data_IF_618684755536
#
_entry.id   IF_618684755536
#
_cell.length_a   1.000
_cell.length_b   1.000
_cell.length_c   1.000
_cell.angle_alpha   90.00
_cell.angle_beta   90.00
_cell.angle_gamma   90.00
#
_symmetry.space_group_name_H-M   'P 1'
#
loop_
_entity.id
_entity.type
_entity.pdbx_description
1 polymer ?
#
# COMPACT_ATOMS: atom_id res chain seq x y z
N UNK A 1 -31.77 -47.63 26.98
CA UNK A 1 -30.46 -47.66 26.92
C UNK A 1 -29.97 -47.24 25.45
N UNK A 2 -29.03 -46.21 25.42
CA UNK A 2 -29.24 -44.88 24.52
C UNK A 2 -27.93 -46.06 23.19
N UNK A 3 -29.49 -45.27 21.92
CA UNK A 3 -28.81 -45.39 21.13
C UNK A 3 -27.46 -44.79 20.66
N UNK A 4 -26.25 -45.24 19.87
CA UNK A 4 -25.65 -44.70 19.04
C UNK A 4 -25.72 -44.64 17.73
N UNK A 5 -26.10 -43.96 16.64
CA UNK A 5 -25.95 -44.38 15.40
C UNK A 5 -25.07 -43.31 15.36
N UNK A 6 -23.77 -44.53 14.28
CA UNK A 6 -22.42 -43.94 13.95
C UNK A 6 -22.62 -43.21 12.78
N UNK A 7 -22.64 -41.56 12.57
CA UNK A 7 -22.54 -40.77 11.76
C UNK A 7 -20.87 -40.65 10.78
N UNK A 8 -20.60 -40.54 9.81
CA UNK A 8 -19.48 -40.61 9.26
C UNK A 8 -19.13 -39.14 9.13
N UNK A 9 -17.90 -38.68 9.41
CA UNK A 9 -17.39 -37.73 9.20
C UNK A 9 -17.47 -37.03 7.83
N UNK A 10 -18.65 -36.06 6.84
CA UNK A 10 -17.76 -35.61 6.30
C UNK A 10 -17.02 -34.39 6.22
N UNK A 11 -16.13 -34.96 5.15
CA UNK A 11 -15.31 -33.81 5.07
C UNK A 11 -15.62 -32.92 4.33
N UNK A 12 -16.83 -31.41 4.95
CA UNK A 12 -17.34 -30.65 4.55
C UNK A 12 -15.79 -29.76 4.18
N UNK A 13 -16.09 -29.46 2.62
CA UNK A 13 -14.98 -28.17 2.12
C UNK A 13 -15.47 -27.31 2.67
N UNK A 14 -14.69 -26.18 3.21
CA UNK A 14 -15.27 -25.38 4.17
C UNK A 14 -15.23 -24.07 3.17
N UNK A 15 -17.37 -23.79 3.13
CA UNK A 15 -17.82 -22.69 1.81
C UNK A 15 -17.18 -21.40 2.27
N UNK A 16 -16.54 -21.07 0.49
CA UNK A 16 -16.12 -19.91 1.35
C UNK A 16 -17.07 -18.77 1.56
N UNK A 17 -17.46 -18.38 2.74
CA UNK A 17 -18.51 -17.11 3.52
C UNK A 17 -18.75 -16.58 1.98
N UNK A 18 -19.90 -16.05 1.87
CA UNK A 18 -20.35 -15.07 0.83
C UNK A 18 -20.02 -13.25 1.45
N UNK A 19 -19.71 -13.53 2.94
CA UNK A 19 -19.08 -11.94 3.23
C UNK A 19 -18.42 -12.58 4.94
N UNK A 20 -17.72 -11.54 5.21
CA UNK A 20 -17.15 -11.51 6.04
C UNK A 20 -17.85 -10.96 8.03
N UNK A 21 -19.22 -11.81 7.44
CA UNK A 21 -19.81 -11.35 8.50
C UNK A 21 -19.76 -11.93 9.81
N UNK A 22 -18.91 -13.16 10.04
CA UNK A 22 -18.19 -13.96 10.83
C UNK A 22 -16.94 -13.12 11.56
N UNK A 23 -16.24 -12.31 10.92
CA UNK A 23 -15.30 -11.51 11.66
C UNK A 23 -15.62 -10.51 12.66
N UNK A 24 -14.77 -10.76 13.73
CA UNK A 24 -15.54 -9.64 14.95
C UNK A 24 -13.77 -9.38 14.98
N UNK A 25 -13.51 -7.77 14.95
CA UNK A 25 -11.98 -7.18 15.83
C UNK A 25 -11.19 -8.10 17.00
N UNK A 26 -10.36 -7.91 16.89
CA UNK A 26 -9.81 -8.38 18.39
C UNK A 26 -9.87 -10.24 18.66
N UNK A 27 -10.93 -10.50 18.35
CA UNK A 27 -11.82 -11.98 18.30
C UNK A 27 -11.03 -13.03 17.85
N UNK A 28 -11.54 -12.56 15.93
CA UNK A 28 -11.34 -13.58 15.11
C UNK A 28 -10.13 -13.51 14.53
N UNK A 29 -9.05 -14.70 14.70
CA UNK A 29 -7.81 -15.15 13.89
C UNK A 29 -8.15 -15.40 12.67
N UNK A 30 -8.78 -15.70 12.15
CA UNK A 30 -8.99 -15.62 10.76
C UNK A 30 -10.01 -14.87 10.01
N UNK A 31 -9.74 -14.87 8.65
CA UNK A 31 -10.43 -13.62 7.96
C UNK A 31 -10.16 -14.12 6.67
N UNK A 32 -11.77 -13.98 5.13
CA UNK A 32 -11.39 -14.14 4.15
C UNK A 32 -11.02 -13.05 3.60
N UNK A 33 -9.56 -12.83 2.93
CA UNK A 33 -9.35 -12.13 2.18
C UNK A 33 -9.15 -12.21 0.46
N UNK A 34 -9.52 -11.47 -0.35
CA UNK A 34 -9.08 -11.52 -2.19
C UNK A 34 -8.07 -10.86 -2.21
N UNK A 35 -7.07 -11.74 -2.96
CA UNK A 35 -6.06 -11.62 -3.49
C UNK A 35 -5.91 -10.52 -4.44
N UNK A 36 -4.29 -10.21 -5.04
CA UNK A 36 -4.54 -9.21 -6.43
C UNK A 36 -5.33 -9.79 -7.46
N UNK A 37 -6.05 -10.47 -7.67
CA UNK A 37 -6.71 -11.33 -8.69
C UNK A 37 -8.51 -11.40 -8.41
N UNK A 38 -8.85 -10.73 -7.31
CA UNK A 38 -9.84 -11.19 -5.96
C UNK A 38 -10.13 -12.15 -5.77
N UNK A 39 -9.24 -13.74 -5.87
CA UNK A 39 -9.26 -14.66 -5.64
C UNK A 39 -9.62 -15.06 -3.66
N UNK A 40 -10.48 -15.59 -3.14
CA UNK A 40 -10.76 -15.25 -1.72
C UNK A 40 -9.53 -16.14 -1.07
N UNK A 41 -9.02 -15.84 0.03
CA UNK A 41 -7.53 -16.40 0.55
C UNK A 41 -8.32 -16.14 2.34
N UNK A 42 -8.26 -17.59 2.96
CA UNK A 42 -7.94 -17.34 4.48
C UNK A 42 -7.08 -17.24 5.16
N UNK A 43 -6.91 -16.11 5.63
CA UNK A 43 -5.76 -15.60 6.16
C UNK A 43 -6.06 -15.45 7.90
N UNK A 44 -4.86 -15.87 8.27
CA UNK A 44 -4.27 -16.06 9.83
C UNK A 44 -3.85 -14.82 10.16
N UNK A 45 -4.58 -13.83 10.98
CA UNK A 45 -4.19 -12.63 11.33
C UNK A 45 -2.93 -12.46 12.10
N UNK A 46 -2.79 -13.80 13.22
CA UNK A 46 -1.88 -14.07 14.46
C UNK A 46 -0.42 -14.63 14.11
N UNK A 47 -0.43 -15.10 12.33
CA UNK A 47 0.57 -16.08 11.75
C UNK A 47 1.63 -15.53 12.75
N UNK A 48 3.18 -15.90 13.21
CA UNK A 48 4.51 -15.03 13.94
C UNK A 48 5.00 -14.77 12.49
N UNK A 49 5.47 -13.89 12.71
CA UNK A 49 6.29 -13.06 11.44
C UNK A 49 7.47 -13.76 11.74
N UNK A 50 7.95 -14.75 10.63
CA UNK A 50 9.67 -15.69 10.40
C UNK A 50 10.87 -14.31 10.81
N UNK A 51 11.37 -14.85 11.53
CA UNK A 51 12.78 -14.10 11.93
C UNK A 51 13.39 -13.51 10.84
N UNK A 52 13.95 -14.26 10.13
CA UNK A 52 14.77 -13.81 8.59
C UNK A 52 13.91 -12.12 8.19
N UNK A 53 12.49 -12.38 8.38
CA UNK A 53 11.72 -11.18 7.35
C UNK A 53 11.89 -10.13 8.65
N UNK A 54 12.13 -10.42 9.65
CA UNK A 54 12.06 -9.18 10.62
C UNK A 54 13.60 -8.41 10.82
N UNK A 55 14.46 -9.36 10.14
CA UNK A 55 15.93 -9.29 10.04
C UNK A 55 16.30 -7.97 8.98
N UNK A 56 15.21 -8.23 7.59
CA UNK A 56 15.35 -7.59 6.25
C UNK A 56 14.53 -6.43 6.19
N UNK A 57 15.58 -5.32 5.50
CA UNK A 57 14.83 -4.05 5.07
C UNK A 57 14.17 -4.26 4.04
N UNK A 58 12.85 -4.84 3.93
CA UNK A 58 11.98 -4.85 2.86
C UNK A 58 11.47 -4.44 2.11
N UNK A 59 12.07 -2.90 2.44
CA UNK A 59 11.80 -1.74 1.98
C UNK A 59 12.78 -1.20 0.39
N UNK A 60 13.95 -1.31 0.84
CA UNK A 60 15.63 -1.03 0.00
C UNK A 60 14.69 -2.21 -1.84
N UNK A 61 13.65 -3.13 -1.48
CA UNK A 61 13.69 -4.01 -2.77
C UNK A 61 12.91 -3.74 -3.46
N UNK A 62 12.16 -2.36 -3.46
CA UNK A 62 11.08 -1.51 -3.90
C UNK A 62 11.32 -0.97 -5.66
N UNK A 63 10.51 -1.38 -6.17
CA UNK A 63 11.06 -0.99 -7.69
C UNK A 63 10.07 0.05 -7.80
N UNK A 64 10.27 1.31 -9.00
CA UNK A 64 9.52 2.54 -9.08
C UNK A 64 9.55 1.93 -10.49
N UNK A 65 8.34 2.33 -10.96
CA UNK A 65 8.04 2.04 -12.69
C UNK A 65 7.54 3.35 -13.29
N UNK A 66 7.82 4.46 -13.80
CA UNK A 66 8.27 5.37 -14.01
C UNK A 66 7.35 5.36 -15.93
N UNK A 67 6.06 5.70 -15.82
CA UNK A 67 5.23 6.20 -17.27
C UNK A 67 4.95 7.58 -16.97
N UNK A 68 5.38 8.14 -18.86
CA UNK A 68 4.21 9.06 -19.11
C UNK A 68 4.10 8.75 -20.54
N UNK A 69 3.30 10.00 -21.09
CA UNK A 69 2.58 10.01 -22.32
C UNK A 69 3.82 9.49 -23.47
N UNK A 70 5.09 10.00 -23.32
CA UNK A 70 6.01 9.20 -23.87
C UNK A 70 5.96 7.63 -24.06
N UNK A 71 6.15 6.98 -22.93
CA UNK A 71 6.40 5.84 -22.62
C UNK A 71 5.36 5.07 -22.02
N UNK A 72 4.00 4.93 -22.79
CA UNK A 72 2.64 4.39 -21.89
C UNK A 72 2.99 3.03 -21.50
N UNK A 73 3.39 2.09 -22.15
CA UNK A 73 3.57 0.57 -22.92
C UNK A 73 4.86 0.01 -22.58
N UNK A 74 6.13 1.12 -22.07
CA UNK A 74 7.39 0.44 -21.57
C UNK A 74 8.10 1.84 -20.33
N UNK A 75 7.64 0.93 -18.92
CA UNK A 75 8.18 1.96 -17.92
C UNK A 75 9.81 2.01 -18.09
N UNK A 76 10.25 3.11 -17.65
CA UNK A 76 11.51 3.36 -17.04
C UNK A 76 11.66 3.38 -15.29
N UNK A 77 12.40 2.89 -15.25
CA UNK A 77 13.09 2.24 -13.35
C UNK A 77 13.62 3.70 -12.93
N UNK A 78 12.98 4.04 -11.95
CA UNK A 78 13.76 5.30 -10.98
C UNK A 78 14.36 4.51 -10.15
N UNK A 79 15.41 4.88 -9.62
CA UNK A 79 16.47 4.27 -8.59
C UNK A 79 17.07 5.00 -7.67
N UNK A 80 16.53 5.41 -6.30
CA UNK A 80 17.12 6.52 -5.39
C UNK A 80 18.61 6.66 -5.54
N UNK A 81 19.11 7.45 -5.64
CA UNK A 81 20.87 7.64 -5.42
C UNK A 81 21.42 7.46 -6.86
N UNK A 82 20.76 7.18 -8.34
CA UNK A 82 20.85 7.31 -9.34
C UNK A 82 20.26 8.26 -9.85
N UNK A 83 20.96 9.37 -10.11
CA UNK A 83 20.55 10.36 -10.99
C UNK A 83 20.73 10.30 -12.51
N UNK A 84 21.00 9.36 -13.18
CA UNK A 84 20.93 9.08 -14.43
C UNK A 84 19.49 8.36 -14.73
N UNK A 85 19.29 7.52 -13.55
CA UNK A 85 17.85 6.95 -13.23
C UNK A 85 16.50 8.05 -13.84
N UNK A 86 16.80 9.32 -13.34
CA UNK A 86 16.06 9.98 -13.49
C UNK A 86 16.12 10.82 -14.64
N UNK A 87 17.61 11.34 -15.27
CA UNK A 87 18.04 12.47 -16.34
C UNK A 87 17.75 11.29 -17.45
N UNK A 88 18.08 10.47 -17.76
CA UNK A 88 17.51 9.42 -18.93
C UNK A 88 16.37 9.35 -18.95
N UNK A 89 15.06 9.43 -18.33
CA UNK A 89 14.15 9.02 -18.08
C UNK A 89 12.85 10.46 -19.11
N UNK A 90 11.62 9.87 -19.27
CA UNK A 90 11.04 10.72 -19.17
C UNK A 90 10.25 11.44 -18.16
N UNK A 91 10.79 11.86 -16.95
CA UNK A 91 10.36 12.96 -16.09
C UNK A 91 10.47 14.38 -16.43
N UNK A 92 9.80 14.37 -15.49
CA UNK A 92 9.16 16.41 -15.94
C UNK A 92 8.90 16.82 -15.08
N UNK A 93 9.59 17.92 -13.96
CA UNK A 93 9.31 18.46 -13.13
C UNK A 93 8.30 19.66 -12.88
N UNK A 94 7.75 20.00 -14.14
CA UNK A 94 6.64 20.88 -14.59
C UNK A 94 5.29 19.82 -14.69
N UNK A 95 5.11 19.07 -13.93
CA UNK A 95 4.22 18.05 -14.46
C UNK A 95 4.07 17.81 -13.08
N UNK A 96 2.67 17.38 -12.85
CA UNK A 96 1.93 16.55 -11.32
C UNK A 96 2.54 14.94 -11.47
N UNK A 97 2.98 14.57 -10.49
CA UNK A 97 2.87 13.02 -9.76
C UNK A 97 2.15 12.51 -9.64
N UNK A 98 1.43 11.56 -9.62
CA UNK A 98 0.92 10.01 -9.15
C UNK A 98 1.51 8.88 -8.82
N UNK A 99 1.98 8.62 -7.59
CA UNK A 99 2.18 7.53 -7.14
C UNK A 99 0.90 6.10 -7.15
N UNK A 100 0.97 5.34 -7.93
CA UNK A 100 0.22 4.32 -7.37
C UNK A 100 0.59 2.65 -6.40
N UNK A 101 0.42 2.44 -5.88
CA UNK A 101 0.58 1.05 -5.29
C UNK A 101 -0.04 -0.22 -5.05
N UNK A 102 0.04 -1.29 -5.19
CA UNK A 102 -1.18 -2.50 -4.89
C UNK A 102 -1.02 -3.07 -3.42
N UNK A 103 -1.32 -3.51 -2.93
CA UNK A 103 -1.99 -4.16 -1.20
C UNK A 103 -1.22 -5.59 -1.78
N UNK A 104 -1.21 -6.17 -0.49
CA UNK A 104 -0.85 -7.87 -0.19
C UNK A 104 -1.94 -8.59 -1.16
N UNK A 105 -0.35 -9.82 -1.24
CA UNK A 105 -0.30 -10.72 -2.54
C UNK A 105 -1.21 -10.33 -3.79
N UNK A 106 -0.08 -9.06 -4.20
CA UNK A 106 -0.56 -8.72 -5.37
C UNK A 106 0.94 -8.00 -5.75
N UNK A 107 1.08 -7.23 -7.42
CA UNK A 107 2.43 -6.61 -8.04
C UNK A 107 1.82 -5.27 -8.20
N UNK A 108 3.03 -4.75 -9.05
CA UNK A 108 2.89 -3.56 -10.10
C UNK A 108 2.27 -3.64 -11.02
N UNK A 109 2.04 -4.63 -11.61
CA UNK A 109 1.05 -5.17 -12.88
C UNK A 109 0.30 -5.76 -13.41
N UNK A 110 -0.22 -5.83 -12.41
CA UNK A 110 -1.51 -6.05 -12.53
C UNK A 110 -2.53 -5.33 -13.22
N UNK A 111 -3.77 -5.67 -13.80
CA UNK A 111 -4.74 -5.21 -14.62
C UNK A 111 -5.04 -3.71 -14.38
N UNK A 112 -5.34 -3.81 -13.27
CA UNK A 112 -6.24 -2.69 -12.60
C UNK A 112 -5.38 -1.62 -12.38
N UNK A 113 -3.96 -1.47 -12.21
CA UNK A 113 -2.80 -1.23 -12.26
C UNK A 113 -2.69 -0.13 -13.63
N UNK A 114 -2.27 -1.05 -14.39
CA UNK A 114 -2.13 -0.80 -16.08
C UNK A 114 -3.61 0.41 -16.15
N UNK A 115 -4.70 -0.13 -16.04
CA UNK A 115 -6.09 0.66 -16.32
C UNK A 115 -5.95 1.62 -15.71
N UNK A 116 -5.64 1.83 -14.25
CA UNK A 116 -5.56 3.48 -13.50
C UNK A 116 -4.34 4.32 -13.75
N UNK A 117 -3.02 3.50 -14.47
CA UNK A 117 -1.93 3.90 -14.77
C UNK A 117 -2.37 5.06 -16.28
N UNK A 118 -2.61 4.14 -17.19
CA UNK A 118 -3.60 4.63 -18.62
C UNK A 118 -4.66 5.82 -18.30
N UNK A 119 -5.79 5.87 -17.32
CA UNK A 119 -6.46 6.81 -16.92
C UNK A 119 -5.88 7.95 -16.50
N UNK A 120 -4.65 8.02 -16.13
CA UNK A 120 -4.09 9.08 -15.05
C UNK A 120 -3.34 10.04 -16.65
N UNK A 121 -2.98 8.85 -17.55
CA UNK A 121 -2.56 9.33 -18.49
C UNK A 121 -3.05 9.91 -19.74
N UNK A 122 -4.63 9.55 -20.31
CA UNK A 122 -5.15 10.04 -20.94
C UNK A 122 -6.27 11.59 -20.18
N UNK A 123 -6.55 11.69 -18.84
CA UNK A 123 -6.86 12.35 -18.08
C UNK A 123 -5.76 13.76 -18.09
N UNK A 124 -4.35 13.68 -17.88
CA UNK A 124 -3.48 14.69 -17.64
C UNK A 124 -2.27 14.57 -18.10
N UNK A 125 -1.92 15.15 -18.75
CA UNK A 125 0.09 14.24 -18.95
C UNK A 125 1.05 15.09 -17.60
N UNK A 126 1.22 14.02 -17.56
CA UNK A 126 1.67 13.50 -15.60
C UNK A 126 2.31 12.66 -15.57
N UNK A 127 3.41 12.13 -14.58
CA UNK A 127 4.37 11.37 -14.25
C UNK A 127 3.69 10.66 -13.48
N UNK A 128 3.23 9.20 -13.57
CA UNK A 128 2.94 8.32 -13.02
C UNK A 128 4.34 7.33 -12.96
N UNK A 129 4.12 6.98 -11.42
CA UNK A 129 4.94 6.29 -10.82
C UNK A 129 4.31 4.74 -9.87
N UNK A 130 5.02 4.29 -10.38
CA UNK A 130 3.90 2.78 -9.75
C UNK A 130 4.98 2.17 -9.07
N UNK A 131 4.73 1.70 -7.68
CA UNK A 131 5.10 0.69 -7.11
C UNK A 131 5.17 -0.11 -6.86
N UNK A 132 6.07 -1.04 -6.80
CA UNK A 132 6.07 -2.75 -7.17
C UNK A 132 7.05 -2.76 -5.57
N UNK A 133 5.90 -3.45 -4.77
CA UNK A 133 6.65 -3.85 -3.48
C UNK A 133 6.33 -5.48 -3.13
N UNK A 134 6.06 -6.37 -4.21
CA UNK A 134 5.63 -7.36 -3.90
C UNK A 134 6.52 -8.40 -3.28
N UNK A 135 7.78 -8.05 -3.46
CA UNK A 135 8.97 -8.82 -2.58
C UNK A 135 8.45 -9.06 -0.67
N UNK A 136 7.81 -7.83 -0.37
CA UNK A 136 7.44 -7.97 0.89
C UNK A 136 5.68 -8.01 0.93
N UNK A 137 4.94 -7.53 -0.19
CA UNK A 137 3.47 -7.79 -0.21
C UNK A 137 3.11 -9.78 -0.14
N UNK A 138 3.97 -9.88 -0.97
CA UNK A 138 3.66 -11.67 -1.10
C UNK A 138 4.28 -12.56 0.22
N UNK A 139 2.90 -13.00 0.84
CA UNK A 139 3.70 -14.15 1.63
C UNK A 139 2.77 -13.78 2.82
N UNK A 140 2.99 -14.06 4.13
CA UNK A 140 2.30 -13.79 5.20
C UNK A 140 1.61 -12.26 5.72
N UNK A 141 -0.01 -12.42 5.56
CA UNK A 141 -0.26 -10.87 6.00
C UNK A 141 0.15 -10.42 7.04
N UNK A 142 1.02 -10.65 8.40
CA UNK A 142 1.37 -10.12 9.63
C UNK A 142 2.86 -9.82 8.61
N UNK A 143 3.83 -10.46 8.13
CA UNK A 143 4.81 -10.36 7.67
C UNK A 143 4.70 -8.98 6.87
N UNK A 144 3.65 -9.25 5.75
CA UNK A 144 3.39 -7.52 4.68
C UNK A 144 3.13 -6.47 5.74
N UNK A 145 1.78 -6.73 7.13
CA UNK A 145 1.39 -5.59 7.66
C UNK A 145 3.01 -4.88 8.53
N UNK A 146 4.06 -5.65 8.80
CA UNK A 146 5.21 -5.57 9.20
C UNK A 146 5.95 -4.67 8.39
N UNK A 147 6.01 -4.81 7.44
CA UNK A 147 6.72 -4.19 6.34
C UNK A 147 6.07 -2.65 5.88
N UNK A 148 4.96 -2.90 6.23
CA UNK A 148 4.18 -1.22 5.05
C UNK A 148 5.25 -0.38 5.69
N UNK A 149 5.81 0.06 7.02
CA UNK A 149 5.95 1.47 7.68
C UNK A 149 7.78 1.57 6.96
N UNK A 150 8.38 0.88 6.46
CA UNK A 150 9.21 0.51 5.69
C UNK A 150 9.16 0.88 4.35
N UNK A 151 8.61 -0.15 3.94
CA UNK A 151 7.87 0.42 2.41
C UNK A 151 7.74 1.76 2.07
N UNK A 152 6.87 2.59 3.26
CA UNK A 152 6.56 3.87 2.92
C UNK A 152 7.65 4.93 3.16
N UNK A 153 8.37 4.65 4.11
CA UNK A 153 9.38 5.58 4.28
C UNK A 153 10.77 5.64 2.90
N UNK A 154 11.11 4.23 2.51
CA UNK A 154 11.81 4.03 1.16
C UNK A 154 10.52 5.07 -0.26
N UNK A 155 9.73 5.00 -0.27
CA UNK A 155 8.43 5.46 -1.29
C UNK A 155 8.93 7.13 -1.13
N UNK A 156 8.99 7.77 1.01
CA UNK A 156 9.54 8.89 0.61
C UNK A 156 10.09 9.22 0.02
N UNK A 157 11.37 8.63 0.95
CA UNK A 157 12.91 8.88 0.19
C UNK A 157 13.38 8.63 -1.36
N UNK A 158 12.45 7.94 -2.29
CA UNK A 158 12.46 8.08 -3.27
C UNK A 158 12.42 9.47 -3.89
N UNK A 159 10.82 9.99 -3.29
CA UNK A 159 10.22 11.19 -4.03
C UNK A 159 11.30 12.23 -3.62
N UNK A 160 12.03 12.70 -1.93
CA UNK A 160 12.81 13.49 -1.94
C UNK A 160 13.93 13.06 -2.87
N UNK A 161 14.52 12.23 -3.42
CA UNK A 161 15.44 12.16 -4.08
C UNK A 161 15.21 12.69 -5.43
N UNK A 162 14.12 12.66 -6.37
CA UNK A 162 13.88 13.11 -7.06
C UNK A 162 13.48 14.21 -7.22
N UNK A 163 12.84 15.22 -6.49
CA UNK A 163 12.56 16.27 -6.57
C UNK A 163 14.08 17.42 -6.10
N UNK A 164 14.54 16.50 -5.13
CA UNK A 164 16.02 17.67 -4.55
C UNK A 164 16.77 17.46 -6.18
N UNK A 165 17.05 16.61 -6.84
CA UNK A 165 17.34 16.18 -8.09
C UNK A 165 17.21 16.60 -9.36
N UNK A 166 15.92 16.98 -10.05
CA UNK A 166 15.13 17.11 -11.22
C UNK A 166 14.25 18.02 -10.81
N UNK A 167 13.61 18.45 -9.57
CA UNK A 167 12.57 19.67 -9.59
C UNK A 167 11.40 18.79 -9.02
N UNK A 168 10.19 19.38 -8.82
CA UNK A 168 9.09 18.54 -8.75
C UNK A 168 8.13 19.69 -7.63
N UNK A 169 6.68 19.26 -7.28
CA UNK A 169 6.03 20.22 -6.71
C UNK A 169 5.05 19.33 -5.98
N UNK A 170 5.63 19.28 -4.78
CA UNK A 170 4.57 18.47 -3.55
C UNK A 170 3.10 18.79 -3.66
N UNK A 171 2.49 19.76 -3.81
CA UNK A 171 0.88 20.19 -4.02
C UNK A 171 0.96 19.71 -5.22
N UNK A 172 1.47 19.08 -6.20
CA UNK A 172 0.86 18.17 -7.27
C UNK A 172 1.22 17.19 -6.90
N UNK A 173 1.59 16.26 -5.92
CA UNK A 173 1.92 14.87 -5.73
C UNK A 173 0.33 14.29 -4.85
N UNK A 174 0.09 13.18 -6.04
CA UNK A 174 -1.05 12.35 -5.10
C UNK A 174 -0.51 10.71 -5.36
N UNK A 175 -0.94 10.37 -3.79
CA UNK A 175 -0.73 8.84 -3.45
C UNK A 175 -1.99 8.17 -3.50
N UNK A 176 -1.77 7.61 -3.73
CA UNK A 176 -2.72 5.94 -4.09
C UNK A 176 -2.21 4.13 -3.51
N UNK A 177 -3.01 4.03 -3.13
CA UNK A 177 -2.69 2.79 -2.65
C UNK A 177 -4.33 1.95 -2.56
N UNK A 178 -4.08 0.71 -2.70
CA UNK A 178 -4.94 -0.65 -2.49
C UNK A 178 -5.15 -1.19 -1.49
N UNK A 179 -6.32 -1.30 -0.54
CA UNK A 179 -5.47 -1.98 0.79
C UNK A 179 -4.62 -2.04 1.14
N UNK A 180 -3.59 -2.71 1.93
CA UNK A 180 -2.26 -2.46 2.48
C UNK A 180 -1.54 -1.33 1.76
N UNK A 181 -1.69 -1.21 0.50
CA UNK A 181 -1.00 -0.24 -0.04
C UNK A 181 -1.42 1.00 0.36
N UNK A 182 -2.83 1.34 0.51
CA UNK A 182 -2.85 2.94 0.93
C UNK A 182 -2.37 2.83 2.74
N UNK A 183 -1.81 2.11 3.54
CA UNK A 183 -0.65 2.57 4.70
C UNK A 183 0.18 2.35 4.50
N UNK A 184 0.98 2.17 3.10
CA UNK A 184 2.10 2.49 2.96
C UNK A 184 2.27 3.54 2.00
N UNK A 185 0.84 4.73 1.31
CA UNK A 185 0.62 5.35 1.42
C UNK A 185 0.69 6.47 2.58
N UNK A 186 -0.08 6.02 2.83
CA UNK A 186 0.19 6.74 4.58
C UNK A 186 1.22 7.31 5.43
N UNK A 187 2.20 5.94 5.43
CA UNK A 187 3.60 6.43 5.55
C UNK A 187 4.28 6.93 4.70
N UNK A 188 4.60 6.81 3.52
CA UNK A 188 4.85 7.49 2.58
C UNK A 188 5.27 9.17 2.86
N UNK A 189 3.62 9.62 2.52
CA UNK A 189 3.10 11.37 3.25
C UNK A 189 3.50 11.49 4.42
N UNK A 190 3.81 10.75 5.47
CA UNK A 190 3.64 11.25 6.83
C UNK A 190 5.62 11.00 6.92
N UNK A 191 6.28 10.64 6.02
CA UNK A 191 7.57 10.39 6.28
C UNK A 191 8.48 11.35 4.87
N UNK A 192 7.55 11.83 4.52
CA UNK A 192 7.77 12.70 3.13
C UNK A 192 8.54 14.09 3.43
N UNK A 193 9.59 14.99 3.22
CA UNK A 193 10.34 15.79 3.38
C UNK A 193 9.38 17.24 3.18
N UNK A 194 8.10 16.99 2.71
CA UNK A 194 6.82 17.54 2.29
C UNK A 194 5.39 17.40 2.10
N UNK A 195 4.25 17.82 2.39
CA UNK A 195 2.75 17.04 2.43
C UNK A 195 2.60 16.92 0.87
N UNK A 196 2.21 15.96 0.61
CA UNK A 196 1.35 15.24 -0.54
C UNK A 196 -0.21 15.72 -0.85
N UNK A 197 -0.47 16.95 -1.54
CA UNK A 197 -1.52 17.55 -1.42
C UNK A 197 -2.53 16.35 -1.44
N UNK A 198 -3.05 14.93 -1.70
CA UNK A 198 -3.83 14.24 -1.89
C UNK A 198 -3.59 12.61 -1.63
N UNK A 199 -4.19 11.66 -0.66
CA UNK A 199 -3.67 10.45 -0.42
C UNK A 199 -4.81 9.66 -0.83
N UNK A 200 -5.08 8.90 -1.89
CA UNK A 200 -6.36 8.19 -1.81
C UNK A 200 -6.26 6.74 -1.35
N UNK A 201 -7.50 6.28 -0.68
CA UNK A 201 -7.01 5.13 -0.75
C UNK A 201 -8.28 4.00 -1.09
N UNK A 202 -7.92 2.88 -1.78
CA UNK A 202 -9.06 2.07 -2.87
C UNK A 202 -9.72 0.87 -2.54
N UNK A 203 -9.46 0.69 -1.20
CA UNK A 203 -10.31 -0.04 -0.64
C UNK A 203 -9.84 -0.30 1.14
N UNK A 204 -9.24 -0.07 1.95
CA UNK A 204 -9.07 0.31 3.18
C UNK A 204 -8.76 -1.13 3.51
N UNK A 205 -7.45 -1.68 4.34
CA UNK A 205 -7.50 -3.15 4.67
C UNK A 205 -7.49 -2.49 6.21
N UNK A 206 -8.77 -2.63 6.88
CA UNK A 206 -8.83 -2.33 8.35
C UNK A 206 -7.76 -2.46 9.16
N UNK A 207 -6.94 -1.31 10.05
CA UNK A 207 -5.85 -1.80 10.39
C UNK A 207 -6.43 -2.24 11.81
N UNK A 208 -5.47 -3.34 12.49
CA UNK A 208 -5.21 -3.71 13.78
C UNK A 208 -4.67 -2.83 14.77
N UNK A 209 -4.88 -1.22 15.00
CA UNK A 209 -4.34 -1.03 15.99
C UNK A 209 -5.17 0.02 16.38
N UNK A 210 -6.11 -0.67 17.80
CA UNK A 210 -6.39 0.19 18.82
C UNK A 210 -5.71 -0.44 19.82
N UNK A 211 -4.82 0.49 20.62
CA UNK A 211 -4.28 0.98 21.63
C UNK A 211 -3.35 2.21 22.05
N UNK A 212 -4.16 3.30 21.96
CA UNK A 212 -3.32 4.44 23.06
C UNK A 212 -4.49 5.39 23.14
N UNK A 213 -4.11 5.57 24.59
CA UNK A 213 -5.46 6.61 24.57
C UNK A 213 -5.96 7.83 24.36
N UNK A 214 -7.49 8.38 23.96
CA UNK A 214 -7.62 9.41 23.33
C UNK A 214 -6.82 10.94 23.99
N UNK A 215 -6.17 11.48 23.11
CA UNK A 215 -5.06 12.22 23.62
C UNK A 215 -6.43 13.66 23.71
N UNK A 216 -6.74 14.00 24.94
CA UNK A 216 -7.95 15.09 25.22
C UNK A 216 -7.06 16.26 24.17
N UNK A 217 -7.46 16.95 22.98
CA UNK A 217 -7.68 18.23 22.70
C UNK A 217 -8.29 19.39 23.64
N UNK A 218 -7.34 19.72 24.61
CA UNK A 218 -7.48 20.86 25.08
C UNK A 218 -7.78 22.20 24.42
N UNK A 219 -8.55 22.51 23.72
CA UNK A 219 -9.14 23.93 23.01
C UNK A 219 -8.16 25.28 24.23
N UNK A 220 -7.24 26.12 24.01
CA UNK A 220 -6.85 27.12 24.11
C UNK A 220 -7.91 28.04 23.30
N UNK A 221 -9.06 28.21 24.19
CA UNK A 221 -9.31 29.87 23.83
C UNK A 221 -8.47 30.85 24.54
N UNK A 222 -7.93 31.85 23.82
CA UNK A 222 -7.04 32.71 23.89
C UNK A 222 -8.27 33.88 23.87
N UNK A 223 -8.45 35.11 24.69
CA UNK A 223 -8.62 36.45 24.71
C UNK A 223 -10.12 37.01 25.20
N UNK A 224 -9.92 37.77 26.16
CA UNK A 224 -10.37 39.04 26.31
C UNK A 224 -10.50 39.51 27.14
N UNK A 225 -9.30 40.80 27.67
CA UNK A 225 -9.55 41.77 28.00
C UNK A 225 -10.93 42.36 28.99
N UNK A 226 -10.30 42.42 30.70
CA UNK A 226 -11.48 43.12 31.43
C UNK A 226 -10.63 43.15 33.13
#
# INVERSE_FOLDING_TARGET
MYFYNSVCAESTIPVVPGDNSHYVEGVSRYIWMPDGEGNPLLVDLHAPVPVDFLLTRKGKDNKYFLYTRQNRKHYQVLVKGDVKSISNSNYRDDRPTKIITHGWMSNGKTKWIKQLKDAFLDDADVNVIILDWSSAAIGLYTSAVHAVPDVGVHVARLLDFVFDTAGGNWDNVHLVGHSLGAHVMGNAGRAASSRPMRVTDLDEARRNECTGPPFVMGNSELSKRG
#
